data_IF_082174712207
#
_entry.id   IF_082174712207
#
_cell.length_a   1.000
_cell.length_b   1.000
_cell.length_c   1.000
_cell.angle_alpha   90.00
_cell.angle_beta   90.00
_cell.angle_gamma   90.00
#
_symmetry.space_group_name_H-M   'P 1'
#
loop_
_entity.id
_entity.type
_entity.pdbx_description
1 polymer ?
#
# COMPACT_ATOMS: atom_id res chain seq x y z
N UNK A 1 -10.00 -16.03 11.02
CA UNK A 1 -10.70 -15.13 11.69
C UNK A 1 -9.89 -15.44 13.01
N UNK A 2 -9.02 -14.01 13.34
CA UNK A 2 -8.10 -14.23 14.82
C UNK A 2 -9.02 -14.02 16.01
N UNK A 3 -10.23 -13.62 15.92
CA UNK A 3 -11.26 -13.46 16.79
C UNK A 3 -11.27 -14.54 18.01
N UNK A 4 -10.97 -15.60 17.19
CA UNK A 4 -11.23 -17.28 17.49
C UNK A 4 -9.59 -17.84 18.26
N UNK A 5 -9.00 -16.83 18.43
CA UNK A 5 -7.36 -17.92 18.43
C UNK A 5 -6.86 -17.53 20.15
N UNK A 6 -7.11 -18.59 20.95
CA UNK A 6 -6.79 -18.74 22.80
C UNK A 6 -5.92 -17.03 23.05
N UNK A 7 -4.58 -17.30 22.25
CA UNK A 7 -3.54 -16.25 22.69
C UNK A 7 -3.95 -14.54 21.71
N UNK A 8 -4.77 -14.45 21.33
CA UNK A 8 -5.33 -13.44 20.58
C UNK A 8 -6.23 -12.18 21.34
N UNK A 9 -6.35 -11.05 21.65
CA UNK A 9 -6.90 -10.60 22.24
C UNK A 9 -8.30 -9.88 21.03
N UNK A 10 -9.39 -10.12 20.81
CA UNK A 10 -9.99 -9.79 19.44
C UNK A 10 -10.47 -7.68 19.71
N UNK A 11 -10.14 -7.58 21.08
CA UNK A 11 -10.33 -5.98 21.31
C UNK A 11 -9.53 -5.28 20.56
N UNK A 12 -7.97 -5.96 20.40
CA UNK A 12 -6.82 -5.32 20.02
C UNK A 12 -6.58 -5.53 18.67
N UNK A 13 -7.14 -5.81 17.96
CA UNK A 13 -6.70 -6.26 16.57
C UNK A 13 -6.25 -5.05 15.28
N UNK A 14 -4.99 -4.99 15.53
CA UNK A 14 -4.43 -3.88 14.73
C UNK A 14 -3.93 -4.20 13.58
N UNK A 15 -4.67 -3.56 12.41
CA UNK A 15 -4.05 -3.64 10.77
C UNK A 15 -3.00 -3.01 10.39
N UNK A 16 -1.96 -3.40 10.13
CA UNK A 16 -0.88 -2.82 9.18
C UNK A 16 -0.53 -3.06 7.75
N UNK A 17 -0.66 -2.32 6.94
CA UNK A 17 -0.16 -2.33 5.48
C UNK A 17 0.40 -1.19 4.99
N UNK A 18 1.41 -1.63 3.64
CA UNK A 18 2.18 -0.78 2.90
C UNK A 18 1.99 -0.47 1.68
N UNK A 19 2.77 0.67 0.91
CA UNK A 19 1.80 0.52 -0.38
C UNK A 19 0.79 0.19 -1.01
N UNK A 20 0.21 -0.62 -2.08
CA UNK A 20 -0.79 -0.90 -1.75
C UNK A 20 -1.50 -1.69 -1.16
N UNK A 21 -0.80 -2.43 -0.13
CA UNK A 21 -1.91 -2.82 1.41
C UNK A 21 -1.58 -1.76 2.22
N UNK A 22 -1.04 -0.51 1.92
CA UNK A 22 -1.51 0.82 2.68
C UNK A 22 -2.83 0.86 2.51
N UNK A 23 -3.17 0.90 0.90
CA UNK A 23 -4.72 1.03 0.30
C UNK A 23 -5.70 0.19 1.16
N UNK A 24 -5.12 -1.22 1.13
CA UNK A 24 -6.08 -2.21 1.64
C UNK A 24 -6.24 -2.43 2.95
N UNK A 25 -5.73 -1.49 4.18
CA UNK A 25 -6.31 -1.34 5.35
C UNK A 25 -6.90 -0.59 5.56
N UNK A 26 -6.96 0.86 4.93
CA UNK A 26 -8.03 1.63 4.88
C UNK A 26 -9.09 1.10 4.38
N UNK A 27 -9.21 0.31 3.17
CA UNK A 27 -10.48 -0.10 2.26
C UNK A 27 -11.37 -1.45 3.94
N UNK A 28 -10.13 -2.20 3.66
CA UNK A 28 -10.71 -2.75 5.37
C UNK A 28 -11.27 -2.29 6.53
N UNK A 29 -10.93 -1.14 7.42
CA UNK A 29 -11.03 -1.06 8.79
C UNK A 29 -12.23 0.19 8.10
N UNK A 30 -12.62 0.47 7.43
CA UNK A 30 -13.48 1.07 6.56
C UNK A 30 -15.25 0.32 6.99
N UNK A 31 -14.65 -0.89 6.76
CA UNK A 31 -15.81 -1.85 6.18
C UNK A 31 -15.89 -2.88 7.46
N UNK A 32 -14.64 -2.83 9.01
CA UNK A 32 -14.48 -3.25 9.93
C UNK A 32 -14.64 -2.66 10.75
N UNK A 33 -15.54 -2.26 11.90
CA UNK A 33 -15.37 -1.96 12.79
C UNK A 33 -14.56 -2.79 14.24
N UNK A 34 -14.17 -3.47 14.36
CA UNK A 34 -13.92 -4.27 15.10
C UNK A 34 -12.60 -3.98 15.27
N UNK A 35 -11.86 -3.32 14.09
CA UNK A 35 -10.47 -3.14 14.38
C UNK A 35 -10.26 -2.32 15.12
N UNK A 36 -9.05 -1.99 15.71
CA UNK A 36 -8.40 -1.25 17.24
C UNK A 36 -7.52 -0.02 16.48
N UNK A 37 -6.92 -0.65 15.61
CA UNK A 37 -5.64 0.41 15.28
C UNK A 37 -5.42 0.33 13.49
N UNK A 38 -5.06 1.40 12.86
CA UNK A 38 -4.78 1.02 11.62
C UNK A 38 -3.35 1.64 11.48
N UNK A 39 -2.20 1.13 10.61
CA UNK A 39 -0.99 1.53 9.92
C UNK A 39 -1.07 1.51 8.49
N UNK A 40 -1.24 2.88 7.94
CA UNK A 40 -1.33 3.10 6.56
C UNK A 40 0.05 3.75 6.11
N UNK A 41 1.02 2.73 6.07
CA UNK A 41 3.05 3.18 5.35
C UNK A 41 2.21 3.32 3.73
N UNK A 42 3.24 4.86 3.17
CA UNK A 42 3.15 5.03 1.97
C UNK A 42 2.24 5.19 0.96
N UNK A 43 1.01 4.79 1.49
CA UNK A 43 -0.48 4.27 0.91
C UNK A 43 -0.50 4.43 -0.82
N UNK A 44 -0.94 3.20 -1.30
CA UNK A 44 -1.72 3.73 -2.56
C UNK A 44 -3.26 4.06 -2.49
N UNK A 45 -3.73 5.61 -2.52
CA UNK A 45 -4.91 6.14 -1.89
C UNK A 45 -5.55 6.69 -3.51
N UNK A 46 -5.37 6.40 -4.51
CA UNK A 46 -6.02 6.88 -5.89
C UNK A 46 -5.23 6.25 -6.97
N UNK A 47 -6.32 5.13 -7.58
CA UNK A 47 -5.56 4.17 -8.60
C UNK A 47 -5.44 5.39 -9.81
N UNK A 48 -6.55 6.32 -10.36
CA UNK A 48 -6.44 7.26 -11.38
C UNK A 48 -5.21 7.88 -11.09
N UNK A 49 -4.95 8.64 -10.01
CA UNK A 49 -3.55 9.70 -9.71
C UNK A 49 -2.53 9.16 -9.74
N UNK A 50 -2.44 7.35 -9.38
CA UNK A 50 -0.86 6.91 -9.57
C UNK A 50 -0.68 6.47 -11.28
N UNK A 51 -1.50 5.93 -11.72
CA UNK A 51 -1.43 5.73 -13.19
C UNK A 51 -1.02 6.96 -13.97
N UNK A 52 -1.51 8.67 -13.66
CA UNK A 52 -1.45 9.52 -14.34
C UNK A 52 -0.13 9.78 -14.29
N UNK A 53 0.90 9.62 -12.86
CA UNK A 53 2.26 9.49 -12.60
C UNK A 53 3.02 8.45 -13.59
N UNK A 54 2.44 7.99 -14.04
CA UNK A 54 3.28 7.15 -15.18
C UNK A 54 3.49 7.57 -16.29
N UNK A 55 4.41 6.97 -17.36
CA UNK A 55 4.82 7.73 -18.32
C UNK A 55 3.68 7.28 -19.51
N UNK A 56 3.26 8.16 -20.23
CA UNK A 56 2.12 7.66 -21.58
C UNK A 56 2.35 6.48 -22.35
N UNK A 57 3.30 6.50 -22.74
CA UNK A 57 3.78 4.95 -23.57
C UNK A 57 3.59 3.95 -22.71
N UNK A 58 4.02 3.61 -21.48
CA UNK A 58 4.43 3.05 -20.57
C UNK A 58 2.65 2.64 -20.31
N UNK A 59 1.69 3.43 -20.30
CA UNK A 59 0.20 3.51 -19.53
C UNK A 59 -0.20 2.57 -21.24
N UNK A 60 -0.02 3.08 -22.06
CA UNK A 60 -0.80 2.79 -23.09
C UNK A 60 -0.59 0.98 -23.58
N UNK A 61 1.32 0.84 -23.46
CA UNK A 61 1.13 -0.52 -23.83
C UNK A 61 0.89 -1.44 -22.87
N UNK A 62 0.79 -0.73 -21.44
CA UNK A 62 0.26 -1.74 -20.05
C UNK A 62 -1.33 -2.05 -20.52
N UNK A 63 -2.16 -1.18 -21.03
CA UNK A 63 -3.39 -1.15 -21.35
C UNK A 63 -3.64 -2.20 -22.18
N UNK A 64 -2.86 -2.03 -22.89
CA UNK A 64 -3.30 -2.93 -24.74
C UNK A 64 -2.79 -4.55 -24.13
N UNK A 65 -2.20 -4.68 -23.25
CA UNK A 65 -1.86 -5.84 -22.48
C UNK A 65 -2.76 -6.49 -21.37
N UNK A 66 -3.38 -5.28 -20.91
CA UNK A 66 -4.40 -5.64 -20.12
C UNK A 66 -5.58 -5.94 -20.69
N UNK A 67 -6.16 -5.42 -21.65
CA UNK A 67 -7.35 -5.85 -22.76
C UNK A 67 -6.83 -7.08 -23.25
N UNK A 68 -5.80 -7.61 -23.64
CA UNK A 68 -5.77 -8.55 -24.49
C UNK A 68 -5.75 -9.95 -23.54
N UNK A 69 -5.30 -9.94 -22.18
CA UNK A 69 -5.21 -10.50 -21.25
C UNK A 69 -6.67 -10.60 -20.96
N UNK A 70 -6.83 -9.52 -20.50
CA UNK A 70 -8.32 -9.80 -20.04
C UNK A 70 -9.56 -10.64 -20.98
N UNK A 71 -9.64 -10.38 -22.17
CA UNK A 71 -9.88 -10.80 -23.22
C UNK A 71 -9.77 -12.20 -23.78
N UNK A 72 -8.63 -12.87 -23.37
CA UNK A 72 -8.04 -13.79 -23.61
C UNK A 72 -8.62 -14.72 -22.46
N UNK A 73 -8.90 -14.18 -21.41
CA UNK A 73 -8.94 -15.26 -20.44
C UNK A 73 -10.42 -15.31 -20.25
N UNK A 74 -11.62 -15.02 -21.05
CA UNK A 74 -12.73 -15.56 -21.17
C UNK A 74 -12.62 -16.84 -22.21
N UNK A 75 -11.66 -16.80 -22.91
CA UNK A 75 -11.56 -18.06 -23.79
C UNK A 75 -10.32 -19.29 -22.88
N UNK A 76 -10.23 -19.14 -21.77
CA UNK A 76 -9.27 -19.84 -21.07
C UNK A 76 -7.79 -19.57 -21.36
N UNK A 77 -7.18 -18.78 -21.90
CA UNK A 77 -6.38 -18.07 -22.29
C UNK A 77 -5.19 -18.27 -21.06
N UNK A 78 -4.10 -18.48 -20.81
CA UNK A 78 -2.57 -18.05 -19.57
C UNK A 78 -3.15 -16.71 -19.89
N UNK A 79 -2.75 -16.45 -18.61
CA UNK A 79 -2.70 -14.67 -18.13
C UNK A 79 -0.82 -14.27 -19.05
N UNK A 80 -1.15 -13.22 -19.37
CA UNK A 80 -0.02 -12.39 -19.90
C UNK A 80 0.63 -11.59 -18.89
N UNK A 81 1.91 -11.99 -18.15
CA UNK A 81 2.38 -11.53 -17.30
C UNK A 81 2.95 -10.36 -17.38
N UNK A 82 3.14 -9.39 -15.93
CA UNK A 82 3.94 -7.96 -16.69
C UNK A 82 4.86 -8.11 -15.59
N UNK A 83 6.10 -7.74 -15.58
CA UNK A 83 6.52 -6.85 -14.23
C UNK A 83 5.79 -6.34 -13.21
N UNK A 84 6.32 -6.49 -12.18
CA UNK A 84 5.80 -5.59 -10.84
C UNK A 84 6.95 -4.38 -10.96
N UNK A 85 8.34 -4.32 -11.42
CA UNK A 85 8.73 -2.99 -11.46
C UNK A 85 10.11 -3.48 -12.47
N UNK A 86 10.09 -1.99 -12.89
CA UNK A 86 11.17 -1.88 -14.32
C UNK A 86 12.02 -0.71 -14.32
N UNK A 87 12.28 -0.45 -15.25
CA UNK A 87 13.38 0.67 -15.67
C UNK A 87 11.81 1.81 -16.12
N UNK A 88 12.52 2.95 -16.03
CA UNK A 88 12.03 4.36 -17.17
C UNK A 88 11.69 3.75 -18.43
N UNK A 89 10.33 3.60 -18.88
CA UNK A 89 10.11 3.01 -20.12
C UNK A 89 10.02 2.26 -20.35
N UNK A 90 10.30 1.15 -19.12
CA UNK A 90 9.93 -0.80 -19.56
C UNK A 90 8.04 -0.97 -19.37
N UNK A 91 7.91 -1.95 -19.64
CA UNK A 91 6.36 -2.29 -19.93
C UNK A 91 6.22 -3.05 -18.27
N UNK A 92 6.24 -2.15 -17.41
CA UNK A 92 5.96 -2.51 -15.92
C UNK A 92 4.40 -1.90 -15.00
N UNK A 93 4.56 -2.28 -13.90
CA UNK A 93 3.51 -1.76 -13.24
C UNK A 93 4.26 -0.18 -12.88
N UNK A 94 5.50 -0.36 -11.91
CA UNK A 94 6.16 0.38 -11.59
C UNK A 94 7.25 0.83 -11.93
N UNK A 95 7.26 2.06 -12.59
CA UNK A 95 9.01 2.52 -14.14
C UNK A 95 9.29 3.83 -13.75
N UNK A 96 8.65 4.41 -12.28
CA UNK A 96 9.62 5.49 -11.48
C UNK A 96 10.92 5.57 -11.32
N UNK A 97 11.76 6.30 -11.50
CA UNK A 97 13.42 6.52 -11.61
C UNK A 97 13.79 5.37 -10.36
N UNK A 98 13.46 5.17 -9.16
CA UNK A 98 13.70 4.46 -8.11
C UNK A 98 12.81 3.04 -8.43
N UNK A 99 12.08 2.65 -9.03
CA UNK A 99 11.21 1.73 -8.75
C UNK A 99 11.62 0.26 -9.06
N UNK A 100 13.02 0.03 -9.84
CA UNK A 100 13.24 -0.76 -9.97
C UNK A 100 14.59 -1.48 -9.38
N UNK A 101 14.97 -0.05 -8.51
CA UNK A 101 16.35 -0.39 -7.96
C UNK A 101 15.71 -0.53 -6.75
N UNK A 102 14.98 0.06 -6.11
CA UNK A 102 14.17 0.05 -4.80
C UNK A 102 13.62 -1.47 -4.39
N UNK A 103 12.30 -1.65 -5.53
CA UNK A 103 11.95 -2.73 -5.17
C UNK A 103 12.66 -3.90 -4.95
N UNK A 104 14.07 -3.95 -6.04
CA UNK A 104 14.69 -5.43 -5.86
C UNK A 104 15.56 -5.28 -5.12
N UNK A 105 16.01 -4.07 -4.31
CA UNK A 105 16.81 -3.78 -3.24
C UNK A 105 15.99 -4.24 -1.80
N UNK A 106 14.85 -4.65 -1.99
CA UNK A 106 13.98 -4.79 -0.66
C UNK A 106 13.93 -6.37 -0.81
N UNK A 107 14.10 -7.51 -2.04
CA UNK A 107 14.02 -8.67 -2.04
C UNK A 107 15.35 -9.74 -1.56
N UNK A 108 14.91 -10.27 -0.02
CA UNK A 108 16.51 -11.23 0.30
C UNK A 108 16.67 -11.69 -0.47
N UNK A 109 18.01 -11.87 -0.67
CA UNK A 109 19.01 -12.60 -1.36
C UNK A 109 18.57 -14.04 -1.55
N UNK A 110 18.27 -15.06 -2.34
CA UNK A 110 17.78 -16.28 -2.51
C UNK A 110 16.50 -16.33 -2.07
N UNK A 111 15.59 -15.69 -1.90
CA UNK A 111 14.11 -15.31 -1.76
C UNK A 111 13.33 -15.83 -3.14
N UNK A 112 12.55 -16.68 -3.17
CA UNK A 112 11.77 -17.11 -4.71
C UNK A 112 10.11 -16.53 -4.38
N UNK A 113 10.13 -15.10 -4.85
CA UNK A 113 9.28 -14.09 -5.10
C UNK A 113 8.58 -14.74 -6.10
N UNK A 114 7.72 -14.31 -6.92
CA UNK A 114 6.89 -14.10 -8.20
C UNK A 114 6.98 -12.21 -8.09
N UNK A 115 8.20 -12.01 -9.07
CA UNK A 115 8.11 -10.93 -9.29
C UNK A 115 7.51 -9.75 -10.71
N UNK A 116 6.07 -10.86 -11.05
CA UNK A 116 5.26 -10.75 -12.08
C UNK A 116 3.53 -10.73 -11.48
N UNK A 117 2.80 -10.28 -12.06
CA UNK A 117 1.53 -10.26 -12.23
C UNK A 117 0.53 -9.97 -13.55
N UNK A 118 -0.84 -10.19 -13.54
CA UNK A 118 -1.26 -10.45 -14.54
C UNK A 118 -2.00 -9.40 -15.06
N UNK A 119 -1.26 -9.08 -16.71
CA UNK A 119 -1.67 -7.47 -17.32
C UNK A 119 -2.62 -7.16 -16.73
N UNK A 120 -4.38 -7.91 -16.87
CA UNK A 120 -5.45 -7.54 -16.53
C UNK A 120 -5.47 -6.68 -15.40
N UNK A 121 -4.60 -6.66 -14.42
CA UNK A 121 -4.60 -5.96 -13.35
C UNK A 121 -4.52 -4.81 -13.35
N UNK A 122 -3.77 -4.24 -14.06
CA UNK A 122 -3.79 -2.62 -14.15
C UNK A 122 -4.97 -1.98 -14.70
N UNK A 123 -6.41 -2.62 -15.32
CA UNK A 123 -7.37 -2.29 -15.12
C UNK A 123 -8.60 -1.76 -13.96
N UNK A 124 -8.08 -3.04 -13.11
CA UNK A 124 -8.58 -2.87 -12.14
C UNK A 124 -7.60 -1.91 -10.79
N UNK A 125 -7.02 -1.51 -11.08
CA UNK A 125 -5.74 -0.32 -10.64
C UNK A 125 -6.22 0.55 -10.73
N UNK A 126 -6.63 1.37 -11.31
CA UNK A 126 -7.01 2.43 -12.12
C UNK A 126 -8.57 3.10 -11.81
N UNK A 127 -9.08 1.88 -11.53
CA UNK A 127 -10.36 1.70 -10.39
C UNK A 127 -10.32 1.37 -9.38
N UNK A 128 -9.28 1.44 -8.56
CA UNK A 128 -9.33 1.23 -7.05
C UNK A 128 -8.83 2.49 -6.48
N UNK A 129 -9.93 2.93 -5.60
CA UNK A 129 -9.95 4.14 -4.60
C UNK A 129 -9.86 3.91 -3.06
N UNK A 130 -8.97 3.35 -2.36
CA UNK A 130 -9.26 3.00 -1.03
C UNK A 130 -9.06 4.60 -0.47
N UNK A 131 -8.73 5.34 -0.66
CA UNK A 131 -8.14 6.81 0.07
C UNK A 131 -9.94 7.34 0.43
N UNK A 132 -10.75 7.15 -0.61
CA UNK A 132 -12.28 7.14 -0.50
C UNK A 132 -12.62 6.37 0.67
N UNK A 133 -12.67 5.88 1.14
CA UNK A 133 -12.72 5.04 2.73
C UNK A 133 -12.76 5.41 3.81
N UNK A 134 -11.41 6.52 3.95
CA UNK A 134 -11.20 7.43 4.62
C UNK A 134 -11.93 8.08 6.06
N UNK A 135 -13.10 8.31 5.36
CA UNK A 135 -14.29 9.33 6.29
C UNK A 135 -15.02 8.29 7.11
N UNK A 136 -14.90 7.06 6.72
CA UNK A 136 -15.94 6.07 7.41
C UNK A 136 -15.26 5.10 8.36
N UNK A 137 -13.75 5.66 8.82
CA UNK A 137 -12.77 4.81 9.28
C UNK A 137 -13.10 5.49 10.87
N UNK A 138 -13.17 4.21 11.95
CA UNK A 138 -13.73 4.64 13.39
C UNK A 138 -12.50 4.16 14.08
N UNK A 139 -11.94 3.80 13.54
CA UNK A 139 -10.11 3.34 14.39
C UNK A 139 -9.68 4.45 14.03
N UNK A 140 -8.62 4.89 15.16
CA UNK A 140 -7.74 5.84 14.96
C UNK A 140 -6.55 5.63 13.82
N UNK A 141 -6.42 6.03 13.01
CA UNK A 141 -5.27 5.48 11.87
C UNK A 141 -3.89 6.68 11.79
N UNK A 142 -2.82 5.58 11.86
CA UNK A 142 -2.01 6.23 11.23
C UNK A 142 -1.32 6.09 10.21
N UNK A 143 -1.22 7.71 8.99
CA UNK A 143 -0.93 7.70 7.95
C UNK A 143 1.16 8.14 7.94
N UNK A 144 1.43 7.02 7.54
CA UNK A 144 3.13 7.42 6.74
C UNK A 144 3.22 7.90 5.88
N UNK A 145 3.47 9.11 5.46
CA UNK A 145 3.44 9.38 4.34
C UNK A 145 4.69 10.05 3.50
N UNK A 146 5.44 9.27 2.64
CA UNK A 146 6.26 9.76 2.07
C UNK A 146 6.67 10.94 0.92
N UNK A 147 7.63 12.38 1.08
CA UNK A 147 7.02 13.53 0.64
C UNK A 147 7.67 13.28 -0.81
N UNK A 148 8.24 12.75 -1.35
CA UNK A 148 9.17 12.81 -2.59
C UNK A 148 8.84 11.28 -3.08
N UNK A 149 7.71 10.61 -2.59
CA UNK A 149 6.72 9.51 -3.14
C UNK A 149 6.70 9.29 -4.58
N UNK A 150 7.47 8.33 -5.57
CA UNK A 150 7.48 8.61 -6.83
C UNK A 150 6.07 7.30 -7.31
N UNK A 151 5.46 6.69 -6.34
CA UNK A 151 4.78 5.81 -6.73
C UNK A 151 3.37 5.55 -6.39
N UNK A 152 3.32 6.55 -5.00
CA UNK A 152 2.06 6.37 -4.36
C UNK A 152 2.03 8.49 -4.03
N UNK A 153 1.49 9.04 -4.81
CA UNK A 153 1.44 10.55 -4.56
C UNK A 153 0.92 10.76 -3.43
N UNK A 154 2.14 11.89 -2.98
CA UNK A 154 2.24 12.45 -1.51
C UNK A 154 0.72 12.81 -1.28
N UNK A 155 0.28 14.01 -2.47
CA UNK A 155 -0.26 14.94 -2.57
C UNK A 155 -1.65 14.36 -2.23
N UNK A 156 -2.21 13.19 -2.98
CA UNK A 156 -3.37 12.47 -3.09
C UNK A 156 -3.26 11.85 -1.74
N UNK A 157 -2.51 11.04 -1.03
CA UNK A 157 -2.72 10.43 -0.15
C UNK A 157 -3.00 11.39 1.43
N UNK A 158 -2.51 12.38 1.48
CA UNK A 158 -2.74 14.00 2.53
C UNK A 158 -4.02 13.92 2.18
N UNK A 159 -4.65 14.46 1.26
CA UNK A 159 -6.03 14.36 0.75
C UNK A 159 -6.73 13.80 1.65
N UNK A 160 -6.55 12.45 1.11
CA UNK A 160 -7.61 11.55 1.79
C UNK A 160 -7.23 11.00 3.34
N UNK A 161 -6.06 11.21 3.78
CA UNK A 161 -6.04 11.02 5.12
C UNK A 161 -6.57 12.16 6.43
N UNK A 162 -6.69 13.45 5.73
CA UNK A 162 -7.36 14.64 6.82
C UNK A 162 -8.85 14.55 6.52
N UNK A 163 -9.40 13.23 6.01
CA UNK A 163 -10.79 12.94 5.99
C UNK A 163 -11.20 12.24 7.24
N UNK A 164 -10.12 11.09 7.73
CA UNK A 164 -10.23 10.31 8.06
C UNK A 164 -10.74 11.09 9.80
N UNK A 165 -11.47 10.31 10.39
CA UNK A 165 -11.84 11.35 11.89
C UNK A 165 -10.67 11.26 13.01
N UNK A 166 -9.88 10.25 12.98
CA UNK A 166 -9.10 9.91 13.73
C UNK A 166 -8.24 9.65 13.24
N UNK A 167 -7.25 10.68 12.73
CA UNK A 167 -5.94 10.88 11.86
C UNK A 167 -4.76 11.36 12.72
N UNK A 168 -3.62 10.48 12.55
CA UNK A 168 -2.56 10.96 13.01
C UNK A 168 -1.79 11.36 11.59
N UNK A 169 -0.72 12.11 10.81
CA UNK A 169 -0.19 12.14 9.89
C UNK A 169 1.37 12.29 9.92
N UNK A 170 2.29 11.44 9.81
CA UNK A 170 3.27 11.76 9.61
C UNK A 170 4.36 11.83 8.45
N UNK A 171 5.05 12.88 8.18
CA UNK A 171 5.66 13.29 6.99
C UNK A 171 7.29 12.35 6.88
N UNK A 172 7.73 12.31 6.16
CA UNK A 172 9.25 11.71 5.92
C UNK A 172 9.76 12.07 4.67
N UNK A 173 11.33 12.78 4.35
CA UNK A 173 11.56 13.19 3.47
C UNK A 173 12.16 12.12 2.95
N UNK A 174 11.78 11.33 2.92
CA UNK A 174 12.35 9.72 2.16
C UNK A 174 11.53 8.98 0.65
N UNK A 175 12.31 8.26 0.21
CA UNK A 175 11.35 8.30 -1.17
C UNK A 175 10.26 7.26 -0.61
N UNK A 176 9.84 6.12 -1.47
CA UNK A 176 8.70 5.29 -1.49
C UNK A 176 9.75 3.91 -0.99
N UNK A 177 10.96 3.65 -1.40
CA UNK A 177 11.41 2.51 -1.07
C UNK A 177 12.41 2.48 0.15
N UNK A 178 13.00 3.87 0.48
CA UNK A 178 13.91 4.21 1.80
C UNK A 178 13.11 3.62 2.91
N UNK A 179 12.21 4.24 2.94
CA UNK A 179 11.68 4.27 4.13
C UNK A 179 11.81 2.19 5.09
N UNK A 180 11.78 1.36 4.05
CA UNK A 180 12.36 -0.30 4.36
C UNK A 180 13.98 -0.33 5.06
N UNK A 181 14.43 0.61 5.11
CA UNK A 181 15.49 0.06 5.39
C UNK A 181 16.36 1.32 6.00
N UNK A 182 17.33 1.23 6.37
CA UNK A 182 18.28 1.90 7.40
C UNK A 182 17.59 2.71 8.39
N UNK A 183 18.29 3.89 8.57
CA UNK A 183 17.40 5.18 9.40
C UNK A 183 16.05 5.38 9.37
N UNK A 184 15.92 5.30 8.31
CA UNK A 184 14.37 5.87 7.58
C UNK A 184 13.63 4.89 7.98
N UNK A 185 14.29 3.56 8.14
CA UNK A 185 13.05 2.54 8.91
C UNK A 185 12.86 2.05 10.10
N UNK A 186 14.25 2.70 10.81
CA UNK A 186 14.10 2.81 12.49
C UNK A 186 13.11 4.00 12.71
N UNK A 187 13.00 5.01 12.20
CA UNK A 187 12.35 6.30 12.39
C UNK A 187 10.86 6.01 11.95
N UNK A 188 10.14 5.36 10.98
CA UNK A 188 9.31 5.02 10.81
C UNK A 188 8.65 3.81 11.59
N UNK A 189 9.29 2.93 12.30
CA UNK A 189 9.20 1.66 12.94
C UNK A 189 8.96 2.78 14.92
N UNK A 190 9.63 3.84 14.89
CA UNK A 190 9.40 3.81 16.22
C UNK A 190 8.10 4.98 16.09
N UNK A 191 8.06 5.52 15.24
CA UNK A 191 6.60 6.44 15.02
C UNK A 191 5.52 5.88 15.07
N UNK A 192 5.37 4.20 14.41
CA UNK A 192 4.52 3.35 14.43
C UNK A 192 4.24 2.78 15.79
N UNK A 193 5.41 2.54 16.43
CA UNK A 193 5.31 1.77 17.83
C UNK A 193 4.47 2.87 19.08
N UNK A 194 5.12 4.05 18.63
CA UNK A 194 4.34 4.85 19.36
C UNK A 194 2.88 5.43 19.30
N UNK A 195 2.80 5.16 18.34
CA UNK A 195 0.99 5.29 18.10
C UNK A 195 0.67 4.16 18.51
N UNK A 196 1.13 3.18 18.33
CA UNK A 196 0.01 1.59 18.88
C UNK A 196 0.07 1.62 20.67
N UNK A 197 1.42 2.23 21.35
CA UNK A 197 1.30 2.61 22.75
C UNK A 197 0.00 3.98 23.26
N UNK A 198 -0.07 4.81 22.03
CA UNK A 198 -1.18 5.49 22.40
C UNK A 198 -2.52 5.21 22.24
N UNK A 199 -2.70 3.92 21.24
CA UNK A 199 -3.86 3.78 20.65
C UNK A 199 -4.40 2.54 21.03
N UNK A 200 -3.45 1.58 21.19
CA UNK A 200 -4.05 0.21 21.84
C UNK A 200 -2.94 -0.39 22.95
N UNK A 201 -2.40 0.43 24.17
CA UNK A 201 -2.45 0.13 25.28
C UNK A 201 -2.19 -1.09 25.56
N UNK A 202 -1.32 -1.81 26.27
CA UNK A 202 -1.18 -3.27 26.41
C UNK A 202 -1.75 -3.42 28.04
N UNK A 203 -2.96 -4.83 27.79
CA UNK A 203 -3.50 -4.56 29.17
C UNK A 203 -2.66 -4.69 30.61
N UNK A 204 -2.76 -3.96 32.12
CA UNK A 204 -2.56 -4.07 33.07
C UNK A 204 -2.02 -5.75 33.22
N UNK A 205 -0.57 -5.55 33.20
CA UNK A 205 -0.11 -6.96 33.79
C UNK A 205 -0.22 -7.49 35.24
N UNK A 206 -1.63 -8.65 35.16
CA UNK A 206 -1.56 -9.29 36.78
C UNK A 206 -0.66 -9.14 36.96
N UNK A 207 -0.46 -8.56 38.36
CA UNK A 207 0.44 -8.86 39.47
C UNK A 207 0.18 -10.61 40.11
#
# INVERSE_FOLDING_TARGET
>A
MPARLADVDPQRVVIWGTSFGGGHVLATAADDARVAAVISQCPFTDGLSSSLATELLVSLRLTLLALADRIGSWFGAKPILVPLAGQPGDTAFMTSPDAWSGYNGLIPSGARIRQEAAARFALDIIRYYPGRSTPRIQAPVLFCVCDPDSVAPAKQTLRHARRAPRHEIHRYAHGHFDIYVGEAFEQVVGDQLDFLKRNVPSPPTKR
#
